data_IF_171733153160
#
_entry.id   IF_171733153160
#
_cell.length_a   1.000
_cell.length_b   1.000
_cell.length_c   1.000
_cell.angle_alpha   90.00
_cell.angle_beta   90.00
_cell.angle_gamma   90.00
#
_symmetry.space_group_name_H-M   'P 1'
#
loop_
_entity.id
_entity.type
_entity.pdbx_description
1 polymer ?
#
# COMPACT_ATOMS: atom_id res chain seq x y z
N UNK A 1 22.05 -56.90 33.84
CA UNK A 1 22.67 -56.40 31.91
C UNK A 1 21.85 -55.95 31.94
N UNK A 2 21.32 -54.45 31.96
CA UNK A 2 21.56 -52.76 31.64
C UNK A 2 22.16 -53.46 30.06
N UNK A 3 21.08 -52.13 29.19
CA UNK A 3 21.60 -51.32 28.89
C UNK A 3 19.89 -50.56 28.32
N UNK A 4 19.54 -49.59 28.98
CA UNK A 4 18.37 -48.71 28.44
C UNK A 4 19.18 -48.29 27.28
N UNK A 5 18.92 -47.84 26.09
CA UNK A 5 19.41 -46.64 25.29
C UNK A 5 18.35 -45.42 24.60
N UNK A 6 19.29 -44.43 25.18
CA UNK A 6 18.18 -43.04 25.44
C UNK A 6 18.76 -42.62 23.92
N UNK A 7 17.67 -42.26 23.65
CA UNK A 7 17.67 -41.72 22.01
C UNK A 7 17.55 -40.38 22.31
N UNK A 8 18.79 -39.34 22.22
CA UNK A 8 18.43 -37.78 22.41
C UNK A 8 18.16 -37.34 20.78
N UNK A 9 16.94 -36.87 20.97
CA UNK A 9 16.23 -35.74 19.82
C UNK A 9 17.48 -34.27 19.96
N UNK A 10 18.42 -34.41 18.66
CA UNK A 10 18.77 -33.43 17.92
C UNK A 10 18.39 -32.12 17.97
N UNK A 11 17.87 -31.36 18.25
CA UNK A 11 17.10 -29.91 17.06
C UNK A 11 18.30 -29.38 16.76
N UNK A 12 17.78 -29.57 15.30
CA UNK A 12 18.90 -28.83 14.06
C UNK A 12 17.93 -27.98 14.21
N UNK A 13 18.70 -26.70 14.79
CA UNK A 13 18.79 -25.74 13.99
C UNK A 13 18.90 -25.22 12.67
N UNK A 14 17.86 -25.43 11.77
CA UNK A 14 17.83 -25.00 10.08
C UNK A 14 18.37 -23.33 10.41
N UNK A 15 19.53 -23.15 10.08
CA UNK A 15 20.33 -21.87 9.74
C UNK A 15 20.11 -21.39 8.70
N UNK A 16 18.67 -20.75 8.03
CA UNK A 16 18.31 -20.50 6.58
C UNK A 16 19.55 -19.63 6.26
N UNK A 17 20.48 -19.82 5.50
CA UNK A 17 21.56 -19.10 4.91
C UNK A 17 20.34 -18.42 3.94
N UNK A 18 19.99 -17.66 4.05
CA UNK A 18 19.53 -16.47 2.53
C UNK A 18 20.72 -16.36 1.36
N UNK A 19 20.49 -17.33 0.75
CA UNK A 19 21.36 -17.07 -0.63
C UNK A 19 21.06 -15.86 -1.28
N UNK A 20 21.30 -14.57 -0.44
CA UNK A 20 21.66 -13.58 -1.55
C UNK A 20 21.83 -13.72 -2.97
N UNK A 21 20.59 -13.72 -3.82
CA UNK A 21 21.25 -13.77 -5.16
C UNK A 21 21.56 -12.34 -5.49
N UNK A 22 22.94 -12.14 -5.60
CA UNK A 22 23.87 -11.12 -5.78
C UNK A 22 24.07 -11.01 -7.28
N UNK A 23 23.12 -11.17 -7.84
CA UNK A 23 22.68 -11.69 -9.67
C UNK A 23 23.47 -9.92 -9.83
N UNK A 24 24.86 -9.84 -9.39
CA UNK A 24 25.50 -8.73 -10.44
C UNK A 24 24.89 -8.37 -11.70
N UNK A 25 24.48 -6.73 -11.63
CA UNK A 25 24.28 -6.22 -12.30
C UNK A 25 25.45 -6.42 -13.80
N UNK A 26 25.65 -7.12 -14.51
CA UNK A 26 26.64 -6.66 -15.37
C UNK A 26 25.43 -5.94 -16.40
N UNK A 27 26.68 -4.39 -16.76
CA UNK A 27 26.43 -3.74 -17.33
C UNK A 27 26.44 -4.21 -18.72
N UNK A 28 27.10 -4.85 -18.95
CA UNK A 28 27.04 -5.14 -20.67
C UNK A 28 25.78 -5.89 -20.41
N UNK A 29 24.99 -6.19 -20.12
CA UNK A 29 23.61 -7.14 -20.23
C UNK A 29 22.66 -6.34 -21.05
N UNK A 30 22.70 -5.22 -21.00
CA UNK A 30 21.47 -4.42 -21.69
C UNK A 30 22.09 -4.01 -23.08
N UNK A 31 23.38 -3.64 -23.54
CA UNK A 31 23.88 -3.80 -24.64
C UNK A 31 23.46 -4.77 -25.48
N UNK A 32 24.04 -5.79 -24.93
CA UNK A 32 24.03 -7.08 -25.72
C UNK A 32 22.72 -7.53 -25.88
N UNK A 33 21.41 -6.94 -25.18
CA UNK A 33 20.27 -7.28 -25.44
C UNK A 33 19.54 -6.63 -26.30
N UNK A 34 20.05 -4.94 -26.65
CA UNK A 34 19.65 -4.36 -27.55
C UNK A 34 20.58 -4.40 -29.21
N UNK A 35 21.82 -5.41 -29.08
CA UNK A 35 22.01 -5.62 -30.36
C UNK A 35 20.93 -6.97 -30.40
N UNK A 36 20.36 -7.77 -30.05
CA UNK A 36 20.15 -9.15 -30.31
C UNK A 36 18.53 -8.42 -30.78
N UNK A 37 17.85 -7.53 -30.01
CA UNK A 37 16.68 -6.90 -30.72
C UNK A 37 17.09 -6.17 -32.13
N UNK A 38 18.30 -5.66 -32.71
CA UNK A 38 18.36 -5.22 -33.18
C UNK A 38 18.64 -6.20 -34.92
N UNK A 39 19.03 -7.70 -34.00
CA UNK A 39 19.36 -8.78 -35.10
C UNK A 39 17.86 -9.20 -35.94
N UNK A 40 16.62 -9.14 -34.52
CA UNK A 40 15.28 -9.53 -34.78
C UNK A 40 14.57 -8.92 -35.30
N UNK A 41 14.91 -7.54 -35.70
CA UNK A 41 14.41 -6.68 -36.69
C UNK A 41 14.78 -6.69 -37.61
N UNK A 42 16.32 -7.03 -38.25
CA UNK A 42 16.80 -7.16 -39.26
C UNK A 42 16.57 -8.63 -39.89
N UNK A 43 16.40 -9.58 -39.23
CA UNK A 43 15.74 -10.21 -39.91
C UNK A 43 14.38 -10.70 -40.53
N UNK A 44 13.48 -10.24 -39.36
CA UNK A 44 12.03 -9.76 -39.81
C UNK A 44 12.03 -8.67 -41.54
N UNK A 45 12.52 -7.91 -41.55
CA UNK A 45 12.66 -6.81 -42.43
C UNK A 45 13.75 -8.16 -44.02
N UNK A 46 14.68 -8.55 -43.95
CA UNK A 46 14.99 -9.62 -44.77
C UNK A 46 14.15 -10.94 -45.32
N UNK A 47 13.11 -11.27 -44.20
CA UNK A 47 12.51 -12.17 -44.20
C UNK A 47 10.85 -11.97 -45.53
N UNK A 48 10.61 -10.39 -44.78
CA UNK A 48 9.55 -9.78 -45.26
C UNK A 48 10.28 -9.34 -47.10
N UNK A 49 11.17 -9.34 -47.03
CA UNK A 49 11.82 -9.05 -48.56
C UNK A 49 12.12 -10.51 -49.41
N UNK A 50 12.28 -11.64 -48.72
CA UNK A 50 11.93 -12.69 -49.53
C UNK A 50 10.87 -13.36 -50.32
N UNK A 51 9.71 -13.24 -49.06
CA UNK A 51 8.31 -13.37 -49.21
C UNK A 51 8.10 -12.15 -50.42
N UNK A 52 8.43 -11.50 -50.26
CA UNK A 52 7.38 -10.59 -51.91
C UNK A 52 8.28 -10.76 -53.08
N UNK A 53 9.12 -11.66 -52.69
CA UNK A 53 10.07 -12.01 -54.30
C UNK A 53 9.05 -12.69 -55.33
N UNK A 54 7.95 -13.90 -54.75
CA UNK A 54 7.43 -14.80 -55.95
C UNK A 54 6.87 -16.15 -55.05
N UNK A 55 5.77 -15.95 -54.38
CA UNK A 55 5.30 -17.31 -54.30
C UNK A 55 4.37 -18.08 -54.79
N UNK A 56 4.73 -18.68 -55.93
CA UNK A 56 3.94 -19.48 -56.67
C UNK A 56 3.52 -21.04 -56.30
N UNK A 57 4.47 -21.74 -55.26
CA UNK A 57 4.52 -22.79 -54.49
C UNK A 57 3.39 -22.99 -53.38
N UNK A 58 2.44 -23.96 -53.06
CA UNK A 58 1.52 -23.81 -51.46
C UNK A 58 2.62 -24.47 -50.83
N UNK A 59 3.86 -24.61 -50.61
CA UNK A 59 4.55 -24.95 -49.85
C UNK A 59 5.32 -23.83 -49.84
N UNK A 60 5.73 -23.10 -50.03
CA UNK A 60 6.18 -21.91 -49.75
C UNK A 60 5.22 -21.32 -48.85
N UNK A 61 3.78 -20.92 -49.30
CA UNK A 61 2.77 -20.43 -48.73
C UNK A 61 2.57 -20.81 -46.93
N UNK A 62 2.40 -22.08 -47.05
CA UNK A 62 2.80 -22.76 -45.38
C UNK A 62 4.28 -22.34 -44.83
N UNK A 63 5.61 -22.52 -45.47
CA UNK A 63 6.04 -21.95 -45.07
C UNK A 63 6.17 -20.50 -44.45
N UNK A 64 5.52 -19.54 -45.19
CA UNK A 64 5.18 -17.95 -44.84
C UNK A 64 4.48 -18.14 -43.26
N UNK A 65 3.84 -18.97 -43.44
CA UNK A 65 2.63 -18.98 -42.44
C UNK A 65 3.47 -19.24 -41.09
N UNK A 66 3.64 -20.72 -41.47
CA UNK A 66 4.78 -21.12 -39.87
C UNK A 66 5.80 -19.50 -39.61
N UNK A 67 6.48 -19.52 -40.78
CA UNK A 67 7.50 -18.04 -39.90
C UNK A 67 6.48 -17.39 -39.02
N UNK A 68 5.68 -16.72 -39.83
CA UNK A 68 4.70 -15.76 -39.35
C UNK A 68 4.29 -15.78 -37.76
N UNK A 69 3.93 -17.24 -37.89
CA UNK A 69 3.29 -17.92 -36.39
C UNK A 69 4.57 -18.14 -35.10
N UNK A 70 5.47 -18.44 -35.88
CA UNK A 70 6.68 -18.14 -34.90
C UNK A 70 7.19 -16.72 -34.61
N UNK A 71 7.55 -15.95 -35.31
CA UNK A 71 7.89 -14.58 -35.19
C UNK A 71 6.10 -13.84 -34.26
N UNK A 72 5.51 -13.63 -34.58
CA UNK A 72 4.15 -13.65 -33.83
C UNK A 72 4.55 -14.63 -32.44
N UNK A 73 4.70 -15.45 -31.93
CA UNK A 73 5.15 -15.85 -31.08
C UNK A 73 6.06 -15.12 -29.90
N UNK A 74 6.98 -14.94 -30.93
CA UNK A 74 8.45 -14.97 -30.03
C UNK A 74 8.17 -13.24 -29.85
N UNK A 75 7.43 -12.61 -30.49
CA UNK A 75 6.82 -11.39 -30.11
C UNK A 75 6.20 -11.09 -28.78
N UNK A 76 5.37 -11.56 -28.96
CA UNK A 76 4.34 -12.06 -27.90
C UNK A 76 5.20 -12.85 -26.20
N UNK A 77 6.36 -13.61 -26.51
CA UNK A 77 7.21 -13.95 -25.47
C UNK A 77 7.84 -12.77 -25.29
N UNK A 78 8.60 -11.89 -25.69
CA UNK A 78 9.42 -10.57 -25.30
C UNK A 78 8.27 -9.46 -25.10
N UNK A 79 7.42 -9.37 -25.24
CA UNK A 79 6.37 -8.56 -24.45
C UNK A 79 5.85 -9.12 -22.95
N UNK A 80 5.44 -9.96 -22.94
CA UNK A 80 5.36 -10.61 -21.51
C UNK A 80 6.21 -10.89 -20.57
N UNK A 81 7.55 -11.17 -21.05
CA UNK A 81 9.31 -10.91 -20.76
C UNK A 81 9.26 -9.30 -20.23
N UNK A 82 8.91 -8.46 -21.01
CA UNK A 82 9.00 -6.48 -20.63
C UNK A 82 7.92 -6.80 -19.66
N UNK A 83 7.10 -6.98 -19.58
CA UNK A 83 6.05 -6.71 -18.56
C UNK A 83 6.47 -7.55 -17.69
N UNK A 84 6.57 -8.79 -17.37
CA UNK A 84 7.29 -9.20 -15.90
C UNK A 84 8.29 -8.53 -15.29
N UNK A 85 9.54 -8.21 -16.14
CA UNK A 85 10.17 -7.00 -15.78
C UNK A 85 10.45 -5.94 -14.98
N UNK A 86 9.28 -5.53 -15.80
CA UNK A 86 8.40 -3.93 -15.11
C UNK A 86 7.64 -4.44 -13.82
N UNK A 87 6.92 -5.29 -13.38
CA UNK A 87 6.46 -5.97 -12.26
C UNK A 87 7.28 -6.12 -11.36
N UNK A 88 8.44 -6.40 -11.86
CA UNK A 88 9.73 -6.49 -10.35
C UNK A 88 10.38 -5.47 -10.38
N UNK A 89 10.63 -4.86 -11.48
CA UNK A 89 11.11 -3.17 -10.72
C UNK A 89 10.25 -2.47 -10.09
N UNK A 90 8.94 -2.65 -9.95
CA UNK A 90 8.14 -2.14 -9.40
C UNK A 90 7.84 -2.62 -7.95
N UNK A 91 8.07 -3.78 -7.86
CA UNK A 91 7.85 -4.82 -6.57
C UNK A 91 9.05 -4.09 -5.67
N UNK A 92 10.86 -4.15 -6.45
CA UNK A 92 11.61 -3.74 -5.28
C UNK A 92 11.72 -1.89 -5.24
N UNK A 93 10.50 -1.15 -6.17
CA UNK A 93 10.55 0.18 -5.99
C UNK A 93 9.69 -0.17 -4.47
N UNK A 94 8.53 -0.53 -4.63
CA UNK A 94 7.55 -0.94 -3.50
C UNK A 94 8.27 -1.52 -2.35
N UNK A 95 9.05 -2.49 -2.00
CA UNK A 95 10.05 -2.99 -0.90
C UNK A 95 10.77 -1.66 -0.43
N UNK A 96 11.28 -0.85 -1.49
CA UNK A 96 12.23 0.29 -0.93
C UNK A 96 11.43 1.70 -0.21
N UNK A 97 10.40 1.50 -0.41
CA UNK A 97 9.82 2.35 0.18
C UNK A 97 8.74 1.85 1.40
N UNK A 98 8.40 0.86 1.44
CA UNK A 98 8.25 0.12 2.71
C UNK A 98 9.34 0.32 3.51
N UNK A 99 10.51 0.07 3.12
CA UNK A 99 12.00 -0.12 3.94
C UNK A 99 12.17 1.26 4.85
N UNK A 100 11.59 2.10 3.74
CA UNK A 100 11.95 4.03 4.44
C UNK A 100 11.28 4.24 5.53
N UNK A 101 9.90 3.89 5.37
CA UNK A 101 8.74 3.84 5.49
C UNK A 101 9.14 3.18 6.97
N UNK A 102 9.43 1.89 7.49
CA UNK A 102 9.49 1.49 8.76
C UNK A 102 10.77 1.93 9.17
N UNK A 103 12.15 2.70 8.61
CA UNK A 103 13.15 3.22 9.50
C UNK A 103 12.77 4.84 9.72
N UNK A 104 11.55 5.24 9.26
CA UNK A 104 10.94 6.49 9.70
C UNK A 104 9.92 6.35 10.72
N UNK A 105 9.53 5.15 10.85
CA UNK A 105 8.37 4.88 12.00
C UNK A 105 9.64 4.34 13.23
N UNK A 106 10.58 3.77 13.07
CA UNK A 106 11.75 3.61 14.27
C UNK A 106 12.01 4.56 14.48
N UNK A 107 12.48 5.73 13.80
CA UNK A 107 12.94 7.48 14.41
C UNK A 107 12.12 7.36 15.30
N UNK A 108 10.61 7.66 14.74
CA UNK A 108 9.49 8.32 15.46
C UNK A 108 9.42 7.53 17.08
N UNK A 109 9.16 6.39 17.02
CA UNK A 109 9.39 5.48 18.07
C UNK A 109 10.59 5.83 19.58
N UNK A 110 11.96 6.08 18.62
CA UNK A 110 13.30 6.16 19.23
C UNK A 110 13.03 8.07 19.83
N UNK A 111 12.60 8.84 18.98
CA UNK A 111 12.39 10.08 19.51
C UNK A 111 11.44 10.10 20.73
N UNK A 112 10.13 9.16 20.32
CA UNK A 112 9.24 8.87 21.85
C UNK A 112 9.76 8.83 22.67
N UNK A 113 10.37 7.59 22.70
CA UNK A 113 11.27 6.97 23.88
C UNK A 113 12.60 7.90 24.45
N UNK A 114 13.02 8.85 23.95
CA UNK A 114 14.06 9.93 24.26
C UNK A 114 13.39 11.08 24.61
N UNK A 115 11.89 12.01 24.38
CA UNK A 115 11.56 12.62 24.60
C UNK A 115 10.73 12.06 26.29
N UNK A 116 10.26 10.85 26.13
CA UNK A 116 9.59 10.01 27.54
C UNK A 116 10.84 10.57 28.83
N UNK A 117 12.53 10.47 28.19
CA UNK A 117 13.13 10.11 29.49
C UNK A 117 13.67 11.73 29.81
N UNK A 118 13.38 12.23 29.01
CA UNK A 118 13.56 14.22 28.75
C UNK A 118 12.69 14.87 29.79
N UNK A 119 11.21 14.30 29.23
CA UNK A 119 10.18 15.09 30.06
C UNK A 119 10.53 14.32 31.65
N UNK A 120 10.52 13.05 32.17
CA UNK A 120 10.71 12.61 33.39
C UNK A 120 11.81 13.46 33.90
N UNK A 121 13.02 13.78 33.34
CA UNK A 121 14.25 14.07 33.80
C UNK A 121 13.69 16.03 34.31
N UNK A 122 13.13 16.69 33.40
CA UNK A 122 12.58 17.59 33.82
C UNK A 122 11.60 17.74 34.90
N UNK A 123 10.79 17.40 34.98
CA UNK A 123 9.59 16.92 35.49
C UNK A 123 10.46 16.72 37.20
N UNK A 124 11.61 15.84 36.83
CA UNK A 124 12.39 16.00 38.51
C UNK A 124 13.31 16.96 38.80
N UNK A 125 14.02 17.71 38.15
CA UNK A 125 14.37 19.08 37.91
C UNK A 125 13.54 20.07 38.54
N UNK A 126 12.27 20.15 37.99
CA UNK A 126 10.98 21.25 38.56
C UNK A 126 11.03 20.92 40.37
N UNK A 127 11.06 19.21 40.66
CA UNK A 127 10.22 18.99 41.62
C UNK A 127 11.65 19.37 42.87
N UNK A 128 12.69 19.29 42.17
CA UNK A 128 14.33 19.98 43.01
C UNK A 128 14.35 21.27 42.98
N UNK A 129 13.73 21.59 42.10
CA UNK A 129 14.25 23.22 42.38
C UNK A 129 12.55 23.75 43.57
N UNK A 130 11.53 22.91 43.59
CA UNK A 130 10.60 23.21 44.35
C UNK A 130 11.06 23.40 45.28
N UNK A 131 11.69 22.02 45.97
CA UNK A 131 11.76 21.43 47.16
C UNK A 131 13.11 22.59 47.83
N UNK A 132 13.95 22.94 46.75
CA UNK A 132 15.12 24.14 47.21
C UNK A 132 14.46 25.10 47.17
N UNK A 133 13.58 25.92 46.64
CA UNK A 133 12.62 27.18 47.10
C UNK A 133 11.80 27.15 48.22
N UNK A 134 11.30 25.65 48.66
CA UNK A 134 10.71 25.88 50.00
C UNK A 134 11.56 25.81 51.14
N UNK A 135 12.67 24.84 50.63
CA UNK A 135 13.72 25.05 52.24
C UNK A 135 13.94 26.50 52.21
N UNK A 136 14.25 27.18 51.17
CA UNK A 136 15.09 28.70 51.09
C UNK A 136 14.26 29.76 52.06
N UNK A 137 12.70 29.46 51.35
CA UNK A 137 11.68 30.05 52.08
C UNK A 137 11.30 29.69 53.74
N UNK A 138 11.64 28.24 53.53
CA UNK A 138 11.17 27.91 55.50
C UNK A 138 12.92 28.63 56.09
N UNK A 139 13.84 29.04 55.59
CA UNK A 139 15.31 29.16 56.16
C UNK A 139 15.22 30.71 56.14
N UNK A 140 14.09 31.51 55.37
CA UNK A 140 13.69 33.15 55.50
C UNK A 140 12.52 33.00 56.39
N UNK A 141 11.84 32.15 56.69
CA UNK A 141 11.01 32.45 57.68
C UNK A 141 10.99 31.55 59.06
N UNK A 142 12.34 31.46 59.27
CA UNK A 142 12.54 30.95 60.89
C UNK A 142 12.35 32.37 61.46
N UNK A 143 11.55 32.15 62.32
CA UNK A 143 11.00 33.33 63.00
C UNK A 143 12.53 33.53 64.23
N UNK A 144 12.98 34.98 63.59
CA UNK A 144 13.53 35.60 64.66
C UNK A 144 12.38 36.09 65.90
N UNK A 145 12.10 34.95 66.75
CA UNK A 145 11.84 35.74 67.83
C UNK A 145 12.28 34.84 69.42
N UNK A 146 12.74 35.59 70.18
CA UNK A 146 12.59 35.45 71.75
C UNK A 146 11.27 35.76 71.86
N UNK A 147 10.58 35.09 72.88
CA UNK A 147 9.60 35.45 73.48
C UNK A 147 8.08 35.55 72.94
N UNK A 148 6.96 35.45 73.03
CA UNK A 148 6.37 34.82 74.54
C UNK A 148 4.37 34.69 74.33
N UNK A 149 3.96 33.78 74.91
CA UNK A 149 2.78 33.33 74.70
C UNK A 149 0.91 33.89 75.16
N UNK A 150 0.63 34.01 74.36
CA UNK A 150 -0.94 33.72 74.71
C UNK A 150 -1.87 33.67 73.55
N UNK A 151 -3.10 33.10 74.29
CA UNK A 151 -4.54 32.75 74.29
C UNK A 151 -4.96 32.31 73.04
N UNK A 152 -5.29 31.45 72.53
CA UNK A 152 -6.73 30.41 72.03
C UNK A 152 -7.52 30.68 71.20
N UNK A 153 -8.83 29.50 70.89
CA UNK A 153 -9.02 29.74 69.36
C UNK A 153 -10.82 30.14 69.68
N UNK A 154 -11.66 29.19 68.37
CA UNK A 154 -11.47 27.83 67.42
C UNK A 154 -12.62 28.68 66.62
N UNK A 155 -12.55 28.04 65.54
CA UNK A 155 -14.00 27.73 64.30
C UNK A 155 -13.30 27.28 62.91
N UNK A 156 -14.01 26.48 62.46
CA UNK A 156 -14.68 26.12 61.14
C UNK A 156 -13.47 25.17 59.88
N UNK A 157 -14.09 23.72 60.39
CA UNK A 157 -13.97 22.78 59.25
C UNK A 157 -14.45 22.55 57.67
N UNK A 158 -14.24 22.32 56.46
CA UNK A 158 -14.63 22.23 55.75
C UNK A 158 -15.60 21.12 55.10
N UNK A 159 -16.10 20.65 53.92
CA UNK A 159 -17.74 20.73 54.18
C UNK A 159 -17.65 18.92 53.19
N UNK A 160 -19.03 18.34 53.46
CA UNK A 160 -19.13 17.16 52.54
C UNK A 160 -20.72 17.22 51.45
N UNK A 161 -20.61 16.55 49.95
CA UNK A 161 -21.81 15.98 49.77
C UNK A 161 -21.78 16.77 48.54
N UNK A 162 -22.20 15.98 47.17
CA UNK A 162 -22.63 16.09 45.93
C UNK A 162 -24.65 15.52 46.15
N UNK A 163 -25.29 15.99 45.53
CA UNK A 163 -26.35 14.62 44.46
C UNK A 163 -25.97 14.85 43.04
N UNK A 164 -26.21 13.82 42.31
CA UNK A 164 -26.45 13.42 40.99
C UNK A 164 -27.74 14.28 40.53
N UNK A 165 -27.91 14.49 39.34
CA UNK A 165 -29.13 14.32 38.46
C UNK A 165 -28.23 14.47 36.86
N UNK A 166 -28.29 13.69 35.71
CA UNK A 166 -29.30 12.49 34.81
C UNK A 166 -29.89 13.53 34.11
N UNK A 167 -29.41 13.37 32.34
CA UNK A 167 -30.53 13.41 31.44
C UNK A 167 -29.52 13.16 30.24
N UNK A 168 -29.30 12.07 29.76
CA UNK A 168 -30.62 11.45 28.71
C UNK A 168 -30.59 12.09 27.64
N UNK A 169 -29.95 11.79 26.64
CA UNK A 169 -30.95 11.78 25.42
C UNK A 169 -29.80 11.59 24.36
N UNK A 170 -29.65 9.97 23.37
CA UNK A 170 -29.34 9.42 22.62
C UNK A 170 -31.02 9.71 21.75
N UNK A 171 -30.90 9.78 20.37
CA UNK A 171 -31.35 8.82 19.47
C UNK A 171 -31.37 9.96 18.31
N UNK A 172 -31.03 9.33 17.18
CA UNK A 172 -31.58 9.47 15.65
C UNK A 172 -30.80 7.96 15.12
N UNK A 173 -32.16 7.58 14.56
CA UNK A 173 -32.01 6.60 13.47
C UNK A 173 -31.85 6.34 12.66
N UNK A 174 -31.41 5.69 11.72
CA UNK A 174 -31.64 5.18 10.13
C UNK A 174 -32.54 5.99 9.01
N UNK A 175 -31.61 5.59 7.42
CA UNK A 175 -31.83 5.40 6.76
C UNK A 175 -30.74 4.96 5.79
N UNK A 176 -30.56 3.95 5.09
CA UNK A 176 -31.98 2.68 4.33
C UNK A 176 -30.76 1.96 3.59
N UNK A 177 -30.54 0.74 4.19
CA UNK A 177 -29.84 -0.01 3.03
C UNK A 177 -31.21 -0.79 2.60
N UNK A 178 -31.75 -0.77 1.36
CA UNK A 178 -33.07 -1.44 1.01
C UNK A 178 -32.12 -2.25 -0.08
N UNK A 179 -31.96 -3.56 -0.05
CA UNK A 179 -31.80 -4.47 -0.37
C UNK A 179 -32.74 -5.37 -0.39
N UNK A 180 -33.39 -5.27 -1.94
CA UNK A 180 -34.60 -5.48 -2.59
C UNK A 180 -33.82 -7.00 -3.46
N UNK A 181 -33.70 -8.33 -3.02
CA UNK A 181 -33.63 -9.49 -3.74
C UNK A 181 -35.28 -9.68 -4.00
N UNK A 182 -35.01 -9.71 -5.87
CA UNK A 182 -35.95 -10.45 -6.78
C UNK A 182 -35.14 -11.64 -7.49
N UNK A 183 -35.59 -12.57 -7.02
CA UNK A 183 -35.28 -14.11 -7.41
C UNK A 183 -35.79 -14.18 -8.96
N UNK A 184 -35.39 -14.01 -9.98
CA UNK A 184 -35.72 -14.64 -11.43
C UNK A 184 -34.04 -14.63 -12.32
N UNK A 185 -34.19 -15.74 -12.59
CA UNK A 185 -32.72 -15.78 -13.32
C UNK A 185 -32.86 -14.55 -14.69
N UNK A 186 -32.18 -13.61 -13.94
CA UNK A 186 -32.24 -12.76 -15.34
C UNK A 186 -31.04 -13.30 -16.07
N UNK A 187 -31.19 -12.83 -17.73
CA UNK A 187 -30.24 -13.35 -18.28
C UNK A 187 -29.00 -12.43 -18.00
N UNK A 188 -27.79 -13.29 -17.43
CA UNK A 188 -26.29 -12.26 -17.17
C UNK A 188 -26.22 -11.70 -18.11
N UNK A 189 -26.35 -10.22 -17.09
CA UNK A 189 -26.07 -8.92 -18.01
C UNK A 189 -24.42 -8.92 -19.00
N UNK A 190 -24.71 -9.00 -20.29
CA UNK A 190 -23.21 -9.39 -21.14
C UNK A 190 -22.59 -7.83 -21.25
N UNK A 191 -21.80 -7.33 -20.48
CA UNK A 191 -21.31 -5.87 -21.29
C UNK A 191 -19.60 -6.11 -22.20
N UNK A 192 -19.96 -5.78 -23.58
CA UNK A 192 -18.60 -5.96 -23.84
C UNK A 192 -17.93 -4.86 -24.53
N UNK A 193 -16.42 -4.43 -24.68
CA UNK A 193 -16.25 -3.29 -24.67
C UNK A 193 -15.08 -3.24 -25.62
N UNK A 194 -15.05 -2.79 -26.67
CA UNK A 194 -13.75 -2.71 -27.47
C UNK A 194 -13.05 -1.31 -27.37
N UNK A 195 -11.55 -1.19 -26.12
CA UNK A 195 -10.68 -0.30 -25.84
C UNK A 195 -9.79 -0.13 -27.35
N UNK A 196 -9.66 -0.88 -28.23
CA UNK A 196 -8.48 -0.48 -29.34
C UNK A 196 -9.37 0.47 -30.25
N UNK A 197 -8.70 1.38 -30.67
CA UNK A 197 -9.25 2.11 -31.93
C UNK A 197 -10.23 3.29 -31.24
N UNK A 198 -11.53 3.32 -31.97
CA UNK A 198 -12.71 3.71 -31.55
C UNK A 198 -13.62 3.19 -30.40
N UNK A 199 -13.99 3.84 -29.69
CA UNK A 199 -14.42 3.39 -28.20
C UNK A 199 -15.60 2.85 -28.61
N UNK A 200 -16.06 1.57 -28.40
CA UNK A 200 -17.54 0.82 -28.75
C UNK A 200 -17.85 -0.05 -27.32
N UNK A 201 -18.97 0.16 -26.96
CA UNK A 201 -19.73 -0.43 -25.92
C UNK A 201 -21.00 -0.85 -26.44
N UNK A 202 -21.32 -2.54 -25.67
CA UNK A 202 -22.18 -3.00 -26.44
C UNK A 202 -22.94 -3.75 -25.18
N UNK A 203 -24.09 -3.91 -24.71
CA UNK A 203 -24.93 -4.64 -24.08
C UNK A 203 -25.80 -5.37 -24.19
N UNK A 204 -25.24 -6.88 -24.57
CA UNK A 204 -26.56 -7.83 -25.13
C UNK A 204 -26.42 -7.61 -26.35
N UNK A 205 -25.05 -6.89 -26.55
CA UNK A 205 -24.71 -7.13 -28.55
C UNK A 205 -25.62 -5.92 -29.20
N UNK A 206 -25.97 -5.07 -28.73
CA UNK A 206 -26.24 -3.99 -28.71
C UNK A 206 -25.46 -2.19 -28.65
N UNK A 207 -25.02 -1.55 -29.20
CA UNK A 207 -23.88 -0.86 -29.16
C UNK A 207 -24.94 -0.15 -28.27
N UNK A 208 -24.41 0.88 -27.40
CA UNK A 208 -24.73 1.93 -26.86
C UNK A 208 -24.48 3.30 -27.48
N UNK A 209 -24.87 3.92 -28.25
CA UNK A 209 -25.29 5.05 -29.02
C UNK A 209 -24.97 6.17 -28.26
N UNK A 210 -26.43 6.23 -27.44
CA UNK A 210 -26.34 6.87 -27.15
C UNK A 210 -25.96 7.11 -25.07
N UNK A 211 -24.69 8.31 -25.11
CA UNK A 211 -24.36 7.85 -23.83
C UNK A 211 -25.81 8.91 -23.11
N UNK A 212 -26.17 8.91 -21.55
CA UNK A 212 -26.41 9.71 -20.57
C UNK A 212 -26.01 11.05 -20.50
N UNK A 213 -25.92 12.54 -20.95
CA UNK A 213 -25.07 13.39 -20.64
C UNK A 213 -23.94 13.45 -21.48
N UNK A 214 -23.69 13.95 -21.83
CA UNK A 214 -22.61 14.21 -23.29
C UNK A 214 -21.35 13.09 -22.12
N UNK A 215 -20.78 13.46 -20.73
CA UNK A 215 -19.74 13.78 -20.17
C UNK A 215 -19.82 11.82 -19.74
N UNK A 216 -20.69 10.98 -20.08
CA UNK A 216 -20.95 9.40 -19.78
C UNK A 216 -19.95 8.44 -20.58
N UNK A 217 -19.34 8.48 -21.74
CA UNK A 217 -18.65 8.07 -22.64
C UNK A 217 -16.87 8.06 -21.27
N UNK A 218 -17.10 9.66 -21.12
CA UNK A 218 -15.75 9.75 -20.60
C UNK A 218 -15.47 8.88 -19.40
N UNK A 219 -16.42 9.33 -18.59
CA UNK A 219 -16.48 8.28 -17.21
C UNK A 219 -16.77 6.99 -17.17
N UNK A 220 -17.46 6.73 -18.47
CA UNK A 220 -17.09 5.06 -18.45
C UNK A 220 -16.14 4.68 -18.52
N UNK A 221 -15.41 5.34 -19.76
CA UNK A 221 -13.58 4.88 -19.97
C UNK A 221 -12.96 4.90 -18.57
N UNK A 222 -12.89 6.02 -18.10
CA UNK A 222 -12.35 6.16 -17.03
C UNK A 222 -12.25 4.92 -16.10
N UNK A 223 -13.71 4.91 -16.13
CA UNK A 223 -14.08 3.43 -14.71
C UNK A 223 -13.37 2.02 -15.64
N UNK A 224 -13.48 1.50 -16.84
CA UNK A 224 -12.99 0.60 -17.10
C UNK A 224 -11.65 0.50 -16.96
N UNK A 225 -11.00 1.61 -17.10
CA UNK A 225 -9.66 1.92 -16.87
C UNK A 225 -8.58 1.21 -15.68
N UNK A 226 -9.63 1.99 -14.51
CA UNK A 226 -9.96 2.19 -13.06
C UNK A 226 -10.64 0.37 -12.81
N UNK A 227 -11.14 -0.23 -13.30
CA UNK A 227 -11.79 -1.15 -13.06
C UNK A 227 -11.35 -2.43 -12.03
N UNK A 228 -9.96 -2.31 -11.41
CA UNK A 228 -9.03 -2.97 -10.33
C UNK A 228 -9.14 -2.32 -9.10
N UNK A 229 -9.89 -0.90 -8.98
CA UNK A 229 -9.38 -0.02 -7.92
C UNK A 229 -10.72 0.55 -7.51
N UNK A 230 -12.03 0.64 -6.33
CA UNK A 230 -12.58 1.68 -6.12
C UNK A 230 -12.46 2.79 -6.69
N UNK A 231 -13.42 3.58 -7.08
CA UNK A 231 -13.14 4.84 -7.61
C UNK A 231 -14.16 5.90 -7.14
N UNK A 232 -14.14 6.70 -5.75
CA UNK A 232 -14.01 7.49 -5.06
C UNK A 232 -15.04 8.59 -6.34
N UNK A 233 -16.29 8.89 -6.08
CA UNK A 233 -17.16 9.96 -6.41
C UNK A 233 -16.67 10.99 -6.44
N UNK A 234 -16.01 11.95 -5.52
CA UNK A 234 -15.19 13.11 -5.53
C UNK A 234 -14.20 12.95 -7.07
N UNK A 235 -13.72 12.07 -6.97
CA UNK A 235 -12.68 12.14 -8.50
C UNK A 235 -12.99 12.15 -9.54
N UNK A 236 -14.61 11.36 -9.65
CA UNK A 236 -15.39 11.56 -11.10
C UNK A 236 -15.73 12.94 -11.32
N UNK A 237 -16.03 13.43 -9.94
CA UNK A 237 -16.72 15.04 -10.12
C UNK A 237 -15.33 16.08 -10.75
N UNK A 238 -14.18 15.79 -9.90
CA UNK A 238 -13.26 16.45 -10.44
C UNK A 238 -12.41 16.66 -11.57
N UNK A 239 -12.85 15.03 -12.42
CA UNK A 239 -11.53 14.67 -14.02
C UNK A 239 -13.37 15.15 -14.84
N UNK A 240 -14.49 15.01 -14.60
CA UNK A 240 -15.48 15.32 -15.70
C UNK A 240 -16.38 16.59 -15.63
#
# INVERSE_FOLDING_TARGET
MITTHTNHAGVGTESGKRRGNHLENDPNGVDRQQELLGYLCKSETLAQHVLNVSPHSPLMEHAVQLCQGYLKTLLDMHHVWQCLQHARSQESQLGNQLERMQAVLQEVCAQLDADAVMDERQALQARYWNTISKLVEEVLHLPADIAEPADAPPSAEPPPNLPLSEERQACVKSAGVSTLTTDTPEPALKLSVHLFGEFKASLHDREIKRWPRGKGQKIFKYLLLHRATPVRKERLMETF
#
